data_IF_795990886648
#
_entry.id   IF_795990886648
#
_cell.length_a   1.000
_cell.length_b   1.000
_cell.length_c   1.000
_cell.angle_alpha   90.00
_cell.angle_beta   90.00
_cell.angle_gamma   90.00
#
_symmetry.space_group_name_H-M   'P 1'
#
loop_
_entity.id
_entity.type
_entity.pdbx_description
1 polymer ?
#
# COMPACT_ATOMS: atom_id res chain seq x y z
N UNK A 1 -15.93 -14.69 4.53
CA UNK A 1 -15.01 -14.45 6.19
C UNK A 1 -14.22 -12.97 5.08
N UNK A 2 -13.99 -11.76 6.00
CA UNK A 2 -13.13 -10.93 5.18
C UNK A 2 -11.90 -10.67 6.82
N UNK A 3 -10.81 -10.59 6.24
CA UNK A 3 -9.84 -9.74 6.63
C UNK A 3 -8.91 -8.94 6.26
N UNK A 4 -8.36 -8.14 6.93
CA UNK A 4 -7.14 -7.38 6.03
C UNK A 4 -5.89 -7.70 6.41
N UNK A 5 -5.77 -8.93 7.27
CA UNK A 5 -4.72 -10.05 6.96
C UNK A 5 -4.87 -11.54 6.81
N UNK A 6 -3.97 -12.09 5.97
CA UNK A 6 -4.27 -13.37 5.82
C UNK A 6 -3.95 -14.14 7.04
N UNK A 7 -3.23 -13.64 7.86
CA UNK A 7 -3.25 -14.85 9.32
C UNK A 7 -4.44 -14.97 10.03
N UNK A 8 -5.52 -14.62 9.77
CA UNK A 8 -6.58 -14.36 10.22
C UNK A 8 -7.72 -15.49 9.49
N UNK A 9 -7.30 -15.78 8.19
CA UNK A 9 -8.36 -16.50 7.48
C UNK A 9 -7.60 -18.29 6.81
N UNK A 10 -6.47 -17.87 7.55
CA UNK A 10 -5.20 -19.30 7.03
C UNK A 10 -5.61 -20.85 7.57
N UNK A 11 -6.39 -20.57 8.53
CA UNK A 11 -6.80 -21.64 9.49
C UNK A 11 -8.16 -22.25 9.09
N UNK A 12 -8.77 -20.88 8.76
CA UNK A 12 -10.57 -20.75 8.54
C UNK A 12 -10.75 -21.42 6.99
N UNK A 13 -10.30 -21.62 5.60
CA UNK A 13 -10.10 -21.52 4.73
C UNK A 13 -9.36 -22.82 4.34
N UNK A 14 -10.80 -23.48 3.44
CA UNK A 14 -10.05 -24.98 3.15
C UNK A 14 -8.89 -24.66 2.50
N UNK A 15 -8.06 -25.67 2.69
CA UNK A 15 -6.42 -25.73 1.79
C UNK A 15 -5.76 -24.11 2.45
N UNK A 16 -5.86 -23.55 2.81
CA UNK A 16 -5.42 -22.17 3.39
C UNK A 16 -4.02 -21.71 3.68
N UNK A 17 -3.42 -23.61 4.04
CA UNK A 17 -1.87 -23.72 4.28
C UNK A 17 -1.09 -24.00 2.74
N UNK A 18 -2.07 -24.10 1.44
CA UNK A 18 -1.63 -24.81 0.78
C UNK A 18 -0.98 -23.67 0.25
N UNK A 19 -0.01 -23.38 -0.94
CA UNK A 19 0.59 -22.43 -2.08
C UNK A 19 -0.37 -22.01 -3.38
N UNK A 20 -0.67 -21.31 -3.62
CA UNK A 20 -1.02 -21.00 -5.37
C UNK A 20 -0.34 -21.21 -6.12
N UNK A 21 -0.06 -21.77 -6.49
CA UNK A 21 1.17 -22.31 -7.78
C UNK A 21 1.06 -20.75 -8.65
N UNK A 22 0.24 -20.42 -9.45
CA UNK A 22 -0.44 -19.71 -10.42
C UNK A 22 0.27 -17.90 -9.71
N UNK A 23 -0.11 -18.07 -8.03
CA UNK A 23 0.09 -16.75 -7.61
C UNK A 23 1.82 -16.76 -7.45
N UNK A 24 2.47 -17.79 -7.13
CA UNK A 24 3.79 -18.24 -7.01
C UNK A 24 4.60 -17.76 -8.18
N UNK A 25 4.18 -18.29 -8.93
CA UNK A 25 4.40 -18.16 -10.26
C UNK A 25 4.80 -16.79 -11.36
N UNK A 26 3.46 -16.00 -10.63
CA UNK A 26 3.15 -14.41 -11.17
C UNK A 26 4.45 -13.76 -10.15
N UNK A 27 4.17 -14.03 -9.29
CA UNK A 27 5.49 -12.98 -8.24
C UNK A 27 6.82 -13.38 -8.26
N UNK A 28 7.06 -14.47 -8.95
CA UNK A 28 8.62 -15.50 -9.12
C UNK A 28 8.63 -14.53 -10.41
N UNK A 29 7.98 -14.38 -11.09
CA UNK A 29 8.09 -13.75 -13.10
C UNK A 29 8.48 -12.33 -12.84
N UNK A 30 7.44 -11.62 -12.41
CA UNK A 30 7.30 -10.26 -12.34
C UNK A 30 7.36 -9.52 -11.03
N UNK A 31 8.57 -10.18 -10.43
CA UNK A 31 8.72 -9.58 -8.88
C UNK A 31 7.10 -8.72 -8.04
N UNK A 32 5.66 -9.05 -8.48
CA UNK A 32 4.64 -8.59 -8.07
C UNK A 32 3.47 -9.72 -8.36
N UNK A 33 2.47 -10.02 -7.37
CA UNK A 33 1.61 -10.26 -7.80
C UNK A 33 0.31 -9.41 -8.15
N UNK A 34 0.23 -9.51 -9.34
CA UNK A 34 -0.77 -8.65 -9.74
C UNK A 34 -2.29 -9.06 -9.43
N UNK A 35 -2.33 -10.60 -9.43
CA UNK A 35 -3.48 -11.17 -9.75
C UNK A 35 -4.51 -11.45 -8.47
N UNK A 36 -5.65 -11.77 -8.64
CA UNK A 36 -6.63 -12.26 -7.31
C UNK A 36 -5.53 -12.92 -5.96
N UNK A 37 -4.88 -13.73 -6.88
CA UNK A 37 -5.16 -14.48 -6.05
C UNK A 37 -3.97 -14.18 -5.17
N UNK A 38 -3.92 -14.63 -3.78
CA UNK A 38 -2.63 -14.51 -2.68
C UNK A 38 -1.47 -15.72 -3.17
N UNK A 39 -0.82 -15.89 -2.22
CA UNK A 39 0.24 -16.75 -2.05
C UNK A 39 -0.57 -18.58 -1.76
N UNK A 40 -1.49 -18.12 -1.01
CA UNK A 40 -2.28 -19.28 -0.41
C UNK A 40 -4.03 -19.71 -1.10
N UNK A 41 -3.74 -21.03 -1.13
CA UNK A 41 -4.84 -20.82 -2.30
C UNK A 41 -6.17 -20.72 -1.33
N UNK A 42 -7.41 -20.65 -2.12
CA UNK A 42 -8.60 -20.02 -1.73
C UNK A 42 -8.81 -19.08 -1.13
N UNK A 43 -7.54 -18.12 -0.87
CA UNK A 43 -7.68 -17.29 -0.41
C UNK A 43 -7.22 -16.13 -1.41
N UNK A 44 -8.50 -15.15 -1.59
CA UNK A 44 -8.46 -14.18 -2.40
C UNK A 44 -8.61 -12.66 -2.35
N UNK A 45 -7.45 -11.53 -2.64
CA UNK A 45 -7.62 -9.99 -2.19
C UNK A 45 -8.15 -9.77 -2.90
N UNK A 46 -8.96 -8.24 -2.62
CA UNK A 46 -9.79 -7.37 -3.31
C UNK A 46 -8.56 -6.67 -3.86
N UNK A 47 -8.89 -5.98 -5.12
CA UNK A 47 -8.13 -5.59 -6.03
C UNK A 47 -7.80 -3.97 -5.63
N UNK A 48 -7.00 -3.65 -5.85
CA UNK A 48 -6.48 -2.03 -5.29
C UNK A 48 -8.23 -1.34 -6.24
N UNK A 49 -8.39 -0.50 -5.77
CA UNK A 49 -9.47 0.60 -6.39
C UNK A 49 -11.08 -0.22 -6.72
N UNK A 50 -11.09 -1.51 -6.46
CA UNK A 50 -11.93 -2.34 -6.22
C UNK A 50 -13.34 -2.16 -5.24
N UNK A 51 -14.47 -1.98 -5.28
CA UNK A 51 -15.25 -2.18 -4.33
C UNK A 51 -16.78 -3.62 -4.79
N UNK A 52 -16.68 -4.19 -3.57
CA UNK A 52 -17.74 -5.60 -4.14
C UNK A 52 -18.54 -5.24 -3.34
N UNK A 53 -19.52 -6.02 -3.98
CA UNK A 53 -21.26 -5.91 -3.26
C UNK A 53 -21.50 -7.29 -2.88
N UNK A 54 -21.43 -7.28 -1.64
CA UNK A 54 -22.07 -8.93 -1.09
C UNK A 54 -23.48 -8.97 -0.51
N UNK A 55 -24.07 -9.88 -1.39
CA UNK A 55 -25.57 -10.46 -0.79
C UNK A 55 -25.17 -11.18 0.87
N UNK A 56 -25.21 -10.81 1.72
CA UNK A 56 -25.79 -11.53 3.01
C UNK A 56 -26.75 -12.62 2.99
N UNK A 57 -27.76 -12.60 2.36
CA UNK A 57 -29.04 -13.35 3.00
C UNK A 57 -28.62 -14.74 1.66
N UNK A 58 -27.82 -14.27 0.18
CA UNK A 58 -27.86 -15.68 -0.54
C UNK A 58 -26.28 -15.63 -0.09
N UNK A 59 -25.69 -15.26 0.21
CA UNK A 59 -23.64 -15.84 0.97
C UNK A 59 -22.98 -15.47 -0.40
N UNK A 60 -23.49 -14.23 -1.43
CA UNK A 60 -23.11 -14.53 -2.72
C UNK A 60 -22.27 -13.07 -3.47
N UNK A 61 -21.51 -12.50 -3.81
CA UNK A 61 -20.96 -11.66 -4.41
C UNK A 61 -22.45 -11.02 -5.62
N UNK A 62 -22.73 -10.01 -5.39
CA UNK A 62 -23.71 -9.88 -6.91
C UNK A 62 -23.00 -8.29 -7.81
N UNK A 63 -22.58 -8.09 -7.40
CA UNK A 63 -21.38 -6.88 -8.26
C UNK A 63 -20.04 -6.32 -7.81
N UNK A 64 -19.31 -6.29 -8.59
CA UNK A 64 -18.01 -5.76 -8.58
C UNK A 64 -17.81 -4.38 -9.42
N UNK A 65 -17.45 -3.44 -8.88
CA UNK A 65 -17.00 -2.10 -9.85
C UNK A 65 -15.57 -1.57 -9.32
N UNK A 66 -14.52 -1.42 -9.99
CA UNK A 66 -13.32 -1.34 -10.13
C UNK A 66 -13.15 0.66 -10.73
N UNK A 67 -12.03 1.15 -9.87
CA UNK A 67 -12.10 2.49 -10.62
C UNK A 67 -10.40 2.63 -10.56
N UNK A 68 -9.95 2.48 -11.76
CA UNK A 68 -8.83 2.73 -12.40
C UNK A 68 -8.47 3.98 -12.89
N UNK A 69 -7.53 4.49 -11.90
CA UNK A 69 -7.28 5.82 -11.92
C UNK A 69 -5.93 5.94 -13.34
N UNK A 70 -6.01 6.44 -14.20
CA UNK A 70 -5.06 7.06 -15.08
C UNK A 70 -5.17 8.22 -15.09
N UNK A 71 -3.55 9.02 -15.33
CA UNK A 71 -3.07 9.72 -15.05
C UNK A 71 -3.48 10.76 -16.79
N UNK A 72 -4.69 11.78 -17.03
CA UNK A 72 -5.32 12.03 -18.40
C UNK A 72 -4.25 13.70 -18.47
N UNK A 73 -3.55 14.28 -17.36
CA UNK A 73 -3.04 15.56 -17.78
C UNK A 73 -1.91 15.69 -18.94
N UNK A 74 -2.00 16.49 -19.57
CA UNK A 74 -1.03 16.99 -20.98
C UNK A 74 -0.06 17.90 -20.04
N UNK A 75 -0.38 18.46 -19.01
CA UNK A 75 0.13 19.65 -18.50
C UNK A 75 1.88 19.23 -18.67
N UNK A 76 2.59 20.64 -18.86
CA UNK A 76 3.88 20.26 -18.57
C UNK A 76 4.19 20.53 -17.21
N UNK A 77 5.07 20.09 -15.75
CA UNK A 77 5.49 20.40 -14.90
C UNK A 77 5.35 21.33 -14.02
N UNK A 78 4.49 21.84 -13.32
CA UNK A 78 4.35 22.89 -11.99
C UNK A 78 4.80 22.81 -10.90
N UNK A 79 6.42 23.72 -10.78
CA UNK A 79 7.06 23.03 -9.56
C UNK A 79 6.61 23.25 -8.68
N UNK A 80 5.70 24.91 -8.56
CA UNK A 80 5.05 25.38 -7.73
C UNK A 80 3.83 24.58 -6.76
N UNK A 81 2.95 23.81 -8.08
CA UNK A 81 1.75 22.77 -7.80
C UNK A 81 2.42 21.83 -7.12
N UNK A 82 3.55 20.45 -7.94
CA UNK A 82 4.50 19.81 -7.21
C UNK A 82 4.65 20.28 -5.50
N UNK A 83 5.38 21.15 -5.25
CA UNK A 83 5.45 21.40 -3.84
C UNK A 83 4.38 21.77 -3.20
N UNK A 84 3.35 22.58 -3.78
CA UNK A 84 1.99 22.60 -2.55
C UNK A 84 1.31 21.08 -2.36
N UNK A 85 0.79 20.09 -3.30
CA UNK A 85 0.78 19.05 -3.48
C UNK A 85 1.50 17.87 -2.25
N UNK A 86 3.09 17.96 -2.43
CA UNK A 86 4.08 17.35 -1.89
C UNK A 86 3.72 18.05 0.00
N UNK A 87 3.32 19.06 0.51
CA UNK A 87 3.15 19.68 1.18
C UNK A 87 1.44 18.97 2.04
N UNK A 88 0.51 18.96 1.50
CA UNK A 88 -0.22 18.92 1.46
C UNK A 88 -0.64 17.61 1.39
N UNK A 89 -0.21 16.34 0.79
CA UNK A 89 0.14 14.91 1.20
C UNK A 89 0.76 14.50 2.19
N UNK A 90 1.54 15.11 2.87
CA UNK A 90 2.60 15.02 4.08
C UNK A 90 1.81 15.49 4.99
N UNK A 91 0.91 16.61 4.92
CA UNK A 91 0.02 17.43 5.96
C UNK A 91 -1.47 16.22 6.14
N UNK A 92 -2.05 15.87 5.32
CA UNK A 92 -2.90 14.69 5.17
C UNK A 92 -2.44 13.35 6.37
N UNK A 93 -1.27 13.16 5.70
CA UNK A 93 -0.61 11.69 6.69
C UNK A 93 0.01 12.43 7.92
N UNK A 94 -0.24 13.31 8.64
CA UNK A 94 -0.46 14.00 10.20
C UNK A 94 -1.23 13.66 10.83
N UNK A 95 -2.59 13.58 10.62
CA UNK A 95 -3.11 13.20 11.47
C UNK A 95 -3.24 11.89 12.56
N UNK A 96 -3.17 12.40 13.81
CA UNK A 96 -2.51 11.63 15.43
C UNK A 96 -2.00 12.57 16.13
N UNK A 97 -2.02 11.80 17.03
CA UNK A 97 -1.64 12.77 18.74
C UNK A 97 -0.58 12.57 18.96
N UNK A 98 0.47 11.26 18.28
CA UNK A 98 1.52 10.64 19.11
C UNK A 98 2.54 11.41 18.07
N UNK A 99 3.96 11.13 18.35
CA UNK A 99 5.32 11.63 18.16
C UNK A 99 5.38 11.04 16.54
N UNK A 100 6.18 11.69 15.87
CA UNK A 100 6.20 11.34 14.81
C UNK A 100 8.20 10.89 15.03
N UNK A 101 8.29 9.38 13.72
CA UNK A 101 9.34 9.12 13.46
C UNK A 101 9.88 9.41 11.60
N UNK A 102 10.77 9.31 11.54
CA UNK A 102 11.20 9.24 9.93
C UNK A 102 12.50 8.46 9.85
N UNK A 103 12.22 7.55 8.98
CA UNK A 103 13.74 6.87 8.39
C UNK A 103 13.87 7.40 7.45
N UNK A 104 15.26 7.79 7.39
CA UNK A 104 16.36 8.56 6.28
C UNK A 104 16.95 7.74 5.82
N UNK A 105 16.99 7.83 4.56
CA UNK A 105 17.78 6.76 3.48
C UNK A 105 19.16 7.87 3.11
N UNK A 106 18.83 9.31 2.76
CA UNK A 106 19.30 10.24 2.11
C UNK A 106 19.06 10.39 1.29
N UNK A 107 18.63 9.68 0.31
CA UNK A 107 17.94 10.16 -0.23
C UNK A 107 16.67 11.14 -1.03
N UNK A 108 16.66 11.43 -1.93
CA UNK A 108 15.83 12.74 -2.22
C UNK A 108 14.50 12.84 -1.86
N UNK A 109 13.78 11.20 -2.22
CA UNK A 109 12.37 11.11 -1.76
C UNK A 109 12.43 11.02 -0.24
N UNK A 110 12.68 10.41 0.60
CA UNK A 110 13.04 10.33 2.09
C UNK A 110 13.20 11.93 2.78
N UNK A 111 14.14 11.82 2.24
CA UNK A 111 14.33 13.84 2.47
C UNK A 111 13.09 15.01 2.34
N UNK A 112 12.48 14.73 1.42
CA UNK A 112 11.31 15.46 0.82
C UNK A 112 10.84 15.15 1.88
N UNK A 113 9.96 14.10 1.98
CA UNK A 113 8.82 13.61 3.54
C UNK A 113 9.31 14.70 4.62
N UNK A 114 10.59 14.22 4.93
CA UNK A 114 10.77 14.42 6.39
C UNK A 114 11.33 16.46 6.16
N UNK A 115 11.51 16.40 4.97
CA UNK A 115 11.33 18.51 4.85
C UNK A 115 9.91 18.80 5.09
N UNK A 116 8.81 18.30 4.57
CA UNK A 116 7.74 18.73 4.65
C UNK A 116 7.21 18.48 6.48
N UNK A 117 7.46 17.18 6.99
CA UNK A 117 6.98 16.91 8.27
C UNK A 117 7.89 18.00 8.95
N UNK A 118 9.35 18.23 8.71
CA UNK A 118 9.63 19.13 9.82
C UNK A 118 9.14 20.37 9.80
N UNK A 119 8.24 20.69 8.85
CA UNK A 119 7.74 21.96 8.47
C UNK A 119 6.79 22.31 9.34
N UNK A 120 5.63 20.94 9.40
CA UNK A 120 4.65 20.80 10.01
C UNK A 120 4.28 21.07 11.64
N UNK A 121 5.63 19.98 11.81
CA UNK A 121 5.57 19.40 13.51
C UNK A 121 7.27 20.80 14.02
N UNK A 122 7.37 21.43 13.55
CA UNK A 122 8.73 22.16 14.33
C UNK A 122 9.78 21.23 14.15
N UNK A 123 9.96 20.33 15.26
CA UNK A 123 10.59 19.02 15.07
C UNK A 123 10.29 17.42 14.78
N UNK A 124 11.23 17.00 14.49
CA UNK A 124 11.13 15.85 13.90
C UNK A 124 12.35 14.63 14.21
N UNK A 125 11.72 13.55 14.85
CA UNK A 125 12.90 12.64 15.09
C UNK A 125 13.32 11.75 13.51
N UNK A 126 14.60 11.59 13.47
CA UNK A 126 14.78 11.22 12.40
C UNK A 126 15.84 9.37 13.03
N UNK A 127 15.60 8.41 11.97
CA UNK A 127 16.39 7.46 12.32
C UNK A 127 17.19 6.78 10.98
N UNK A 128 18.31 6.34 10.90
CA UNK A 128 19.01 5.94 9.84
C UNK A 128 19.71 4.36 10.06
N UNK A 129 19.50 3.20 9.22
CA UNK A 129 20.20 1.56 9.73
C UNK A 129 21.04 2.01 8.81
N UNK A 130 22.28 1.07 9.25
CA UNK A 130 23.57 0.57 8.63
C UNK A 130 23.70 -1.01 9.00
N UNK A 131 24.42 -1.40 7.92
CA UNK A 131 24.44 -2.98 7.88
C UNK A 131 26.04 -3.55 7.69
N UNK A 132 26.31 -4.37 8.24
CA UNK A 132 28.14 -4.93 8.81
C UNK A 132 27.54 -6.36 8.62
N UNK A 133 28.63 -7.09 7.40
CA UNK A 133 29.31 -5.57 6.40
C UNK A 133 28.41 -5.34 5.77
N UNK A 134 28.84 -4.12 4.86
CA UNK A 134 27.96 -3.13 3.82
C UNK A 134 27.98 -4.23 2.92
N UNK A 135 26.60 -4.92 1.91
CA UNK A 135 26.41 -5.37 1.33
C UNK A 135 26.62 -4.96 -0.17
#
# INVERSE_FOLDING_TARGET
MFGSEIKGLINKVPNGRCIDEFAAAAMSYSGINATRNTLFKNIKKVMPGETLVYDVANKRFIQSYQKVITPTSKSKLDLAQFRHEAHETVKMSTLGIRKFGMFLSGGLDSTLVAYELKKILGELNSFTNKMSPNV
#
